data_IF_671580617468
#
_entry.id   IF_671580617468
#
_cell.length_a   1.000
_cell.length_b   1.000
_cell.length_c   1.000
_cell.angle_alpha   90.00
_cell.angle_beta   90.00
_cell.angle_gamma   90.00
#
_symmetry.space_group_name_H-M   'P 1'
#
loop_
_entity.id
_entity.type
_entity.pdbx_description
1 polymer ?
#
# COMPACT_ATOMS: atom_id res chain seq x y z
N UNK A 1 27.96 -42.03 -60.09
CA UNK A 1 28.15 -40.76 -59.34
C UNK A 1 26.50 -41.16 -59.32
N UNK A 2 25.61 -40.27 -58.86
CA UNK A 2 24.21 -40.02 -58.38
C UNK A 2 23.55 -41.01 -57.70
N UNK A 3 22.78 -41.13 -56.73
CA UNK A 3 22.39 -40.17 -56.02
C UNK A 3 21.12 -40.47 -55.58
N UNK A 4 20.77 -40.70 -53.96
CA UNK A 4 19.94 -40.73 -52.79
C UNK A 4 18.26 -40.71 -53.47
N UNK A 5 17.56 -41.89 -53.34
CA UNK A 5 15.88 -41.83 -52.90
C UNK A 5 15.82 -42.57 -51.25
N UNK A 6 15.99 -41.97 -50.70
CA UNK A 6 15.48 -42.24 -48.87
C UNK A 6 14.04 -42.82 -49.00
N UNK A 7 13.35 -43.60 -48.52
CA UNK A 7 12.20 -44.51 -48.54
C UNK A 7 11.72 -43.77 -47.23
N UNK A 8 11.08 -42.24 -46.86
CA UNK A 8 10.11 -42.28 -45.87
C UNK A 8 8.74 -42.95 -45.89
N UNK A 9 8.43 -43.68 -45.21
CA UNK A 9 7.45 -44.34 -44.70
C UNK A 9 6.50 -43.14 -44.44
N UNK A 10 5.26 -42.52 -45.06
CA UNK A 10 4.24 -42.12 -44.59
C UNK A 10 3.13 -42.61 -43.85
N UNK A 11 3.37 -42.26 -42.57
CA UNK A 11 2.09 -42.74 -41.76
C UNK A 11 1.44 -41.93 -41.65
N UNK A 12 0.09 -41.66 -41.97
CA UNK A 12 -0.95 -40.51 -41.71
C UNK A 12 -1.31 -40.39 -40.43
N UNK A 13 -0.72 -39.12 -40.03
CA UNK A 13 -1.04 -38.38 -39.18
C UNK A 13 -2.84 -37.77 -39.25
N UNK A 14 -3.52 -38.19 -37.79
CA UNK A 14 -4.65 -38.25 -38.23
C UNK A 14 -5.03 -36.17 -37.53
N UNK A 15 -5.21 -35.80 -38.55
CA UNK A 15 -5.47 -34.55 -37.96
C UNK A 15 -6.63 -34.34 -37.13
N UNK A 16 -6.23 -33.79 -36.27
CA UNK A 16 -7.19 -33.84 -35.09
C UNK A 16 -7.87 -32.31 -35.03
N UNK A 17 -8.92 -32.05 -35.73
CA UNK A 17 -9.49 -30.31 -35.91
C UNK A 17 -9.90 -30.33 -34.24
N UNK A 18 -9.05 -29.52 -33.74
CA UNK A 18 -9.66 -28.65 -32.37
C UNK A 18 -10.34 -27.93 -32.82
N UNK A 19 -11.72 -28.31 -31.87
CA UNK A 19 -12.70 -27.71 -31.94
C UNK A 19 -13.14 -26.96 -30.69
N UNK A 20 -11.99 -25.95 -30.90
CA UNK A 20 -12.46 -24.70 -29.77
C UNK A 20 -14.06 -24.41 -29.88
N UNK A 21 -14.63 -24.88 -28.90
CA UNK A 21 -15.99 -24.51 -28.42
C UNK A 21 -16.05 -23.09 -27.47
N UNK A 22 -16.05 -22.27 -28.67
CA UNK A 22 -16.32 -20.62 -28.27
C UNK A 22 -17.48 -20.38 -27.64
N UNK A 23 -17.95 -20.19 -26.50
CA UNK A 23 -18.91 -20.32 -26.16
C UNK A 23 -19.59 -18.77 -26.52
N UNK A 24 -20.68 -18.79 -27.32
CA UNK A 24 -21.19 -17.35 -28.29
C UNK A 24 -22.01 -17.14 -26.96
N UNK A 25 -21.22 -15.58 -26.74
CA UNK A 25 -21.69 -14.80 -25.47
C UNK A 25 -23.46 -14.30 -26.06
N UNK A 26 -24.55 -13.93 -25.35
CA UNK A 26 -25.45 -13.09 -24.59
C UNK A 26 -26.50 -13.96 -24.10
N UNK A 27 -26.17 -14.41 -23.21
CA UNK A 27 -27.58 -14.54 -22.08
C UNK A 27 -27.10 -14.70 -20.56
N UNK A 28 -28.25 -14.12 -19.90
CA UNK A 28 -27.88 -13.90 -18.10
C UNK A 28 -27.51 -15.77 -18.18
N UNK A 29 -25.93 -15.00 -16.96
CA UNK A 29 -25.83 -16.73 -16.66
C UNK A 29 -26.73 -17.31 -15.71
N UNK A 30 -27.00 -18.37 -16.05
CA UNK A 30 -28.41 -19.22 -15.73
C UNK A 30 -28.13 -19.56 -13.92
N UNK A 31 -29.46 -18.82 -13.23
CA UNK A 31 -29.31 -18.65 -11.88
C UNK A 31 -29.19 -19.91 -11.54
N UNK A 32 -28.89 -21.49 -11.78
CA UNK A 32 -28.53 -22.27 -11.24
C UNK A 32 -26.74 -22.51 -11.05
N UNK A 33 -26.35 -21.74 -12.34
CA UNK A 33 -24.56 -22.26 -12.20
C UNK A 33 -23.72 -21.48 -11.40
N UNK A 34 -23.14 -22.33 -10.84
CA UNK A 34 -22.01 -22.12 -9.97
C UNK A 34 -21.44 -20.36 -10.09
N UNK A 35 -21.15 -19.95 -11.04
CA UNK A 35 -20.69 -18.36 -11.60
C UNK A 35 -21.97 -17.42 -10.95
N UNK A 36 -23.12 -17.83 -10.76
CA UNK A 36 -24.10 -17.32 -10.39
C UNK A 36 -24.29 -16.95 -8.92
N UNK A 37 -24.28 -18.46 -8.45
CA UNK A 37 -24.48 -18.69 -6.85
C UNK A 37 -23.26 -18.02 -5.98
N UNK A 38 -21.72 -18.24 -6.48
CA UNK A 38 -21.12 -17.98 -5.57
C UNK A 38 -20.08 -17.19 -6.01
N UNK A 39 -20.31 -16.02 -7.03
CA UNK A 39 -19.93 -14.95 -7.23
C UNK A 39 -19.65 -13.36 -6.25
N UNK A 40 -19.45 -14.16 -5.02
CA UNK A 40 -19.75 -12.68 -4.09
C UNK A 40 -18.91 -11.86 -4.06
N UNK A 41 -17.39 -11.90 -4.30
CA UNK A 41 -16.37 -11.15 -4.22
C UNK A 41 -16.82 -10.09 -5.40
N UNK A 42 -17.17 -11.14 -6.56
CA UNK A 42 -17.68 -9.84 -7.96
C UNK A 42 -18.86 -8.73 -7.74
N UNK A 43 -19.84 -9.36 -6.89
CA UNK A 43 -21.17 -8.61 -6.45
C UNK A 43 -20.56 -7.40 -5.49
N UNK A 44 -19.38 -7.60 -4.55
CA UNK A 44 -18.98 -6.31 -3.66
C UNK A 44 -18.04 -5.59 -4.79
N UNK A 45 -17.23 -6.01 -5.68
CA UNK A 45 -16.60 -5.02 -6.54
C UNK A 45 -17.72 -4.26 -6.79
N UNK A 46 -18.59 -4.56 -7.87
CA UNK A 46 -19.41 -3.90 -8.66
C UNK A 46 -20.27 -3.15 -7.73
N UNK A 47 -20.72 -3.51 -6.54
CA UNK A 47 -21.45 -2.29 -5.67
C UNK A 47 -20.69 -1.26 -5.22
N UNK A 48 -19.09 -1.44 -4.98
CA UNK A 48 -18.07 -0.50 -4.08
C UNK A 48 -17.35 0.15 -5.20
N UNK A 49 -17.13 -0.22 -6.50
CA UNK A 49 -15.90 0.44 -7.16
C UNK A 49 -16.52 1.80 -7.14
N UNK A 50 -17.69 2.39 -7.78
CA UNK A 50 -17.92 3.65 -8.14
C UNK A 50 -17.62 4.73 -6.96
N UNK A 51 -16.94 4.40 -5.62
CA UNK A 51 -16.79 4.69 -4.28
C UNK A 51 -15.41 4.63 -4.39
N UNK A 52 -14.65 4.42 -5.52
CA UNK A 52 -12.94 3.98 -5.15
C UNK A 52 -13.13 5.20 -6.19
N UNK A 53 -11.34 5.91 -5.51
CA UNK A 53 -10.89 7.10 -6.44
C UNK A 53 -9.34 6.61 -6.47
N UNK A 54 -8.81 7.41 -7.43
CA UNK A 54 -7.52 7.26 -7.83
C UNK A 54 -7.07 8.81 -7.56
N UNK A 55 -5.67 8.79 -6.90
CA UNK A 55 -5.10 9.98 -5.96
C UNK A 55 -3.68 10.38 -7.11
N UNK A 56 -3.70 11.44 -7.91
CA UNK A 56 -2.10 11.45 -8.54
C UNK A 56 -2.32 12.92 -7.67
N UNK A 57 -0.77 13.00 -7.34
CA UNK A 57 0.39 13.69 -6.66
C UNK A 57 1.36 14.43 -7.52
N UNK A 58 0.76 16.12 -7.53
CA UNK A 58 1.73 16.35 -8.36
C UNK A 58 2.89 17.40 -7.79
N UNK A 59 3.86 17.27 -7.93
CA UNK A 59 4.82 18.45 -7.48
C UNK A 59 5.49 19.14 -8.04
N UNK A 60 5.35 20.96 -8.01
CA UNK A 60 6.00 21.55 -8.90
C UNK A 60 7.66 21.98 -8.94
N UNK A 61 8.14 21.98 -9.85
CA UNK A 61 9.24 21.92 -10.05
C UNK A 61 10.16 23.44 -9.22
N UNK A 62 10.82 24.04 -8.92
CA UNK A 62 11.54 25.08 -9.05
C UNK A 62 11.94 25.44 -10.17
N UNK A 63 11.82 27.16 -10.25
CA UNK A 63 12.24 27.22 -11.12
C UNK A 63 11.60 26.86 -12.74
N UNK A 64 11.22 26.12 -12.95
CA UNK A 64 10.33 25.80 -14.60
C UNK A 64 8.52 25.74 -14.14
N UNK A 65 8.28 25.81 -13.40
CA UNK A 65 7.22 25.56 -13.18
C UNK A 65 5.89 24.15 -13.60
N UNK A 66 6.50 23.61 -13.74
CA UNK A 66 6.07 22.06 -14.56
C UNK A 66 5.76 21.54 -13.57
N UNK A 67 4.36 20.97 -13.55
CA UNK A 67 4.11 19.85 -12.51
C UNK A 67 4.38 18.65 -12.87
N UNK A 68 5.32 17.47 -11.98
CA UNK A 68 5.26 16.17 -12.52
C UNK A 68 5.13 15.29 -11.31
N UNK A 69 4.45 14.27 -11.79
CA UNK A 69 3.68 13.25 -11.09
C UNK A 69 4.59 12.95 -10.33
N UNK A 70 4.50 12.79 -8.85
CA UNK A 70 5.56 12.76 -7.67
C UNK A 70 5.13 11.44 -7.18
N UNK A 71 3.20 11.12 -7.05
CA UNK A 71 2.99 9.73 -6.40
C UNK A 71 1.50 9.54 -6.67
N UNK A 72 0.97 8.41 -6.51
CA UNK A 72 0.20 7.83 -6.74
C UNK A 72 -0.69 6.93 -5.45
N UNK A 73 -1.67 7.03 -5.42
CA UNK A 73 -2.52 6.34 -4.43
C UNK A 73 -4.06 6.01 -5.12
N UNK A 74 -4.62 5.84 -3.63
CA UNK A 74 -6.18 5.23 -3.61
C UNK A 74 -6.41 6.28 -2.23
N UNK A 75 -7.70 5.99 -3.15
CA UNK A 75 -9.02 6.41 -1.96
C UNK A 75 -9.86 6.21 -2.10
N UNK A 76 -11.10 6.25 -1.26
CA UNK A 76 -12.79 5.91 -1.08
C UNK A 76 -13.60 7.64 -0.64
N UNK A 77 -14.88 7.39 -1.43
CA UNK A 77 -15.83 8.55 -0.82
C UNK A 77 -16.32 8.07 0.41
N UNK A 78 -16.45 8.95 1.39
CA UNK A 78 -17.88 8.64 2.82
C UNK A 78 -18.57 9.57 3.23
N UNK A 79 -18.47 10.62 1.33
CA UNK A 79 -20.13 11.49 2.24
C UNK A 79 -20.69 11.52 0.97
N UNK A 80 -21.77 11.90 0.30
CA UNK A 80 -22.44 12.57 -0.93
C UNK A 80 -21.99 13.80 -1.34
N UNK A 81 -21.52 14.40 -0.43
CA UNK A 81 -21.00 16.29 -0.78
C UNK A 81 -19.28 16.13 -1.41
N UNK A 82 -19.11 14.87 -1.88
CA UNK A 82 -17.51 14.60 -1.90
C UNK A 82 -16.09 14.20 -0.42
N UNK A 83 -16.56 14.07 0.55
CA UNK A 83 -15.36 13.63 1.44
C UNK A 83 -14.67 12.69 0.84
N UNK A 84 -13.64 12.38 0.96
CA UNK A 84 -12.95 11.42 0.66
C UNK A 84 -11.58 11.40 1.89
N UNK A 85 -11.83 9.74 1.92
CA UNK A 85 -10.57 8.91 2.48
C UNK A 85 -9.56 8.75 1.87
N UNK A 86 -8.14 8.96 2.85
CA UNK A 86 -7.10 7.99 2.50
C UNK A 86 -6.30 8.08 3.75
N UNK A 87 -4.65 7.26 3.46
CA UNK A 87 -3.83 7.59 4.01
C UNK A 87 -2.93 8.83 4.09
N UNK A 88 -2.28 9.47 5.12
CA UNK A 88 -1.86 10.29 4.94
C UNK A 88 -0.06 10.75 4.61
N UNK A 89 0.26 9.19 4.57
CA UNK A 89 1.34 9.33 3.75
C UNK A 89 1.13 9.44 2.31
N UNK A 90 -0.04 9.04 1.56
CA UNK A 90 -0.23 9.05 0.10
C UNK A 90 -0.13 11.01 0.04
N UNK A 91 -0.20 12.13 0.80
CA UNK A 91 -0.47 13.06 1.09
C UNK A 91 1.08 14.08 1.25
N UNK A 92 1.67 13.54 1.36
CA UNK A 92 3.36 13.93 1.71
C UNK A 92 3.56 15.14 0.92
N UNK A 93 4.33 16.44 1.12
CA UNK A 93 4.57 17.30 0.56
C UNK A 93 4.12 18.46 0.16
N UNK A 94 2.53 19.24 0.48
CA UNK A 94 1.90 20.18 0.13
C UNK A 94 1.94 20.02 -1.52
N UNK A 95 1.22 19.31 -2.47
CA UNK A 95 1.70 18.62 -3.39
C UNK A 95 -0.36 19.23 -3.94
N UNK A 96 0.10 19.80 -5.40
CA UNK A 96 -1.53 19.47 -5.85
C UNK A 96 -2.20 18.16 -6.26
N UNK A 97 -3.26 17.97 -5.46
CA UNK A 97 -4.02 16.68 -5.32
C UNK A 97 -4.80 16.61 -6.32
N UNK A 98 -4.71 15.73 -7.35
CA UNK A 98 -5.97 15.46 -8.55
C UNK A 98 -6.66 13.83 -7.92
N UNK A 99 -8.10 13.79 -7.86
CA UNK A 99 -8.66 12.90 -7.72
C UNK A 99 -9.59 12.44 -8.88
N UNK A 100 -9.26 11.25 -9.42
CA UNK A 100 -9.67 10.85 -10.91
C UNK A 100 -10.96 9.56 -10.67
N UNK A 101 -12.20 9.77 -11.10
CA UNK A 101 -13.03 8.94 -10.38
C UNK A 101 -13.23 7.71 -11.19
N UNK A 102 -13.95 6.68 -10.95
CA UNK A 102 -14.05 5.53 -12.12
C UNK A 102 -14.70 5.63 -13.37
N UNK A 103 -15.27 7.00 -13.87
CA UNK A 103 -15.66 7.59 -14.90
C UNK A 103 -14.89 8.25 -15.56
N UNK A 104 -13.57 8.41 -15.21
CA UNK A 104 -12.41 9.01 -15.72
C UNK A 104 -12.71 10.57 -15.62
N UNK A 105 -13.50 11.18 -14.50
CA UNK A 105 -14.01 12.53 -14.32
C UNK A 105 -12.28 12.40 -13.33
N UNK A 106 -11.90 14.08 -13.42
CA UNK A 106 -10.74 14.98 -12.29
C UNK A 106 -11.05 15.81 -11.85
N UNK A 107 -10.67 15.66 -10.59
CA UNK A 107 -11.35 17.21 -9.78
C UNK A 107 -10.08 17.83 -9.30
N UNK A 108 -9.54 18.77 -8.58
CA UNK A 108 -8.58 19.14 -8.22
C UNK A 108 -9.30 18.93 -6.28
N UNK A 109 -8.47 18.71 -5.50
CA UNK A 109 -8.83 18.16 -4.15
C UNK A 109 -8.41 19.05 -2.97
N UNK A 110 -9.05 19.51 -2.04
CA UNK A 110 -8.57 20.59 -0.90
C UNK A 110 -8.07 19.39 0.09
N UNK A 111 -7.03 19.23 0.84
CA UNK A 111 -7.22 18.78 1.94
C UNK A 111 -8.09 19.30 3.04
N UNK A 112 -8.64 18.63 4.20
CA UNK A 112 -9.34 19.06 5.45
C UNK A 112 -8.89 18.70 6.51
N UNK A 113 -7.91 17.69 6.75
CA UNK A 113 -7.45 16.95 7.83
C UNK A 113 -6.45 15.67 7.66
N UNK A 114 -5.63 15.62 8.35
CA UNK A 114 -4.79 14.75 8.37
C UNK A 114 -4.21 14.65 9.80
N UNK A 115 -4.39 13.17 9.99
CA UNK A 115 -3.88 12.71 11.42
C UNK A 115 -2.03 11.60 10.96
N UNK A 116 -1.41 12.49 10.78
CA UNK A 116 -0.18 11.51 10.91
C UNK A 116 0.11 10.23 11.43
N UNK A 117 -0.59 10.24 12.91
CA UNK A 117 -0.08 9.20 14.03
C UNK A 117 -0.86 7.99 13.31
N UNK A 118 -2.47 8.55 12.89
CA UNK A 118 -3.44 7.26 12.61
C UNK A 118 -2.78 6.88 11.04
N UNK A 119 -2.06 7.65 10.24
CA UNK A 119 -1.80 7.46 8.73
C UNK A 119 -3.28 7.57 8.23
N UNK A 120 -3.96 8.74 8.33
CA UNK A 120 -5.41 9.24 7.90
C UNK A 120 -5.28 10.17 7.26
N UNK A 121 -6.01 10.51 6.06
CA UNK A 121 -6.39 12.19 5.33
C UNK A 121 -7.37 11.85 5.24
N UNK A 122 -8.59 13.41 5.24
CA UNK A 122 -9.53 13.90 4.78
C UNK A 122 -9.36 14.84 3.51
N UNK A 123 -10.06 14.53 2.66
CA UNK A 123 -9.57 15.17 0.99
C UNK A 123 -11.17 15.42 1.32
N UNK A 124 -11.27 16.85 0.05
CA UNK A 124 -12.77 17.04 -0.52
C UNK A 124 -12.84 17.21 -1.66
N UNK A 125 -13.57 16.94 -2.81
CA UNK A 125 -13.81 17.66 -4.53
C UNK A 125 -15.33 18.17 -4.01
N UNK A 126 -15.57 18.81 -4.95
CA UNK A 126 -16.78 19.94 -5.25
C UNK A 126 -17.72 19.37 -6.21
N UNK A 127 -18.37 17.86 -5.94
CA UNK A 127 -19.22 17.23 -6.32
C UNK A 127 -20.11 16.55 -5.84
N UNK A 128 -20.95 15.56 -6.35
CA UNK A 128 -22.10 14.27 -5.59
C UNK A 128 -21.73 13.40 -6.21
N UNK A 129 -21.42 12.77 -5.09
CA UNK A 129 -21.16 10.69 -5.61
C UNK A 129 -21.40 9.97 -4.93
N UNK A 130 -21.06 8.42 -5.10
CA UNK A 130 -21.53 7.48 -4.22
C UNK A 130 -20.94 7.40 -3.31
N UNK A 131 -21.65 6.56 -2.25
CA UNK A 131 -20.28 6.53 -0.97
C UNK A 131 -20.45 5.22 -0.51
N UNK A 132 -19.48 4.86 0.31
CA UNK A 132 -19.03 3.55 0.85
C UNK A 132 -19.29 3.75 2.30
N UNK A 133 -20.36 3.10 3.11
CA UNK A 133 -20.43 2.98 4.24
C UNK A 133 -19.58 2.78 5.11
N UNK A 134 -19.19 3.48 6.71
CA UNK A 134 -17.86 2.55 7.48
C UNK A 134 -18.73 1.57 7.90
N UNK A 135 -18.25 0.21 8.31
CA UNK A 135 -18.80 -0.75 9.22
C UNK A 135 -18.09 -0.65 10.70
N UNK A 136 -18.12 -1.39 11.46
CA UNK A 136 -17.93 -1.67 12.41
C UNK A 136 -16.27 -2.73 12.70
N UNK A 137 -15.25 -2.54 12.58
CA UNK A 137 -14.10 -3.16 12.90
C UNK A 137 -13.79 -3.75 13.69
N UNK A 138 -14.49 -3.30 15.14
CA UNK A 138 -14.13 -4.27 16.47
C UNK A 138 -15.44 -5.73 16.11
N UNK A 139 -16.26 -5.33 15.69
CA UNK A 139 -17.19 -6.58 14.89
C UNK A 139 -16.95 -7.79 14.65
N UNK A 140 -15.28 -7.59 13.67
CA UNK A 140 -14.66 -8.86 12.56
C UNK A 140 -14.33 -9.56 13.28
N UNK A 141 -14.73 -11.02 12.26
CA UNK A 141 -13.95 -12.16 13.04
C UNK A 141 -12.72 -12.81 12.18
N UNK A 142 -11.77 -13.20 12.41
CA UNK A 142 -10.58 -14.11 11.89
C UNK A 142 -11.30 -14.89 10.89
N UNK A 143 -10.96 -14.74 9.60
CA UNK A 143 -11.59 -15.72 8.61
C UNK A 143 -12.60 -15.03 7.50
N UNK A 144 -13.26 -13.93 8.10
CA UNK A 144 -14.46 -13.60 7.15
C UNK A 144 -12.99 -12.57 6.13
N UNK A 145 -13.77 -13.25 4.58
CA UNK A 145 -13.44 -12.92 3.67
C UNK A 145 -13.39 -11.45 3.36
N UNK A 146 -12.60 -10.92 2.76
CA UNK A 146 -12.59 -9.17 3.10
C UNK A 146 -11.91 -8.84 1.07
N UNK A 147 -12.42 -7.48 0.36
CA UNK A 147 -12.14 -7.21 -0.53
C UNK A 147 -11.01 -5.80 -0.70
N UNK A 148 -9.78 -5.80 -0.99
CA UNK A 148 -8.89 -4.71 -0.99
C UNK A 148 -9.04 -3.98 -2.46
N UNK A 149 -9.87 -3.25 -2.28
CA UNK A 149 -9.51 -2.29 -3.81
C UNK A 149 -9.19 -0.88 -3.96
N UNK A 150 -8.17 -1.05 -4.96
CA UNK A 150 -7.78 0.60 -5.25
C UNK A 150 -7.92 0.81 -6.52
N UNK A 151 -7.73 1.64 -6.87
CA UNK A 151 -7.32 2.25 -8.52
C UNK A 151 -6.39 3.06 -9.02
N UNK A 152 -5.16 1.70 -8.78
CA UNK A 152 -4.10 2.34 -10.17
C UNK A 152 -4.00 2.35 -11.05
N UNK A 153 -3.89 3.64 -11.36
CA UNK A 153 -3.42 4.33 -13.24
C UNK A 153 -4.85 4.09 -13.47
N UNK A 154 -5.87 4.95 -13.26
CA UNK A 154 -7.46 5.31 -13.93
C UNK A 154 -8.35 4.58 -14.53
N UNK A 155 -7.84 2.86 -14.88
CA UNK A 155 -8.40 2.14 -15.71
C UNK A 155 -8.33 0.84 -15.51
N UNK A 156 -7.71 0.42 -14.65
CA UNK A 156 -7.46 -1.00 -14.12
C UNK A 156 -7.66 -1.05 -12.15
N UNK A 157 -8.71 -0.64 -11.94
CA UNK A 157 -9.16 -1.57 -10.45
C UNK A 157 -8.11 -2.63 -9.84
N UNK A 158 -6.94 -2.11 -8.93
CA UNK A 158 -6.58 -3.95 -8.46
C UNK A 158 -7.43 -4.25 -6.81
N UNK A 159 -7.98 -5.16 -7.58
CA UNK A 159 -9.14 -5.94 -6.60
C UNK A 159 -8.51 -7.26 -6.15
N UNK A 160 -8.00 -6.76 -5.03
CA UNK A 160 -7.43 -8.37 -4.47
C UNK A 160 -8.21 -8.81 -3.36
N UNK A 161 -8.66 -10.42 -3.06
CA UNK A 161 -9.23 -10.47 -1.98
C UNK A 161 -8.43 -11.73 -1.06
N UNK A 162 -8.93 -12.07 0.28
CA UNK A 162 -8.24 -12.51 1.16
C UNK A 162 -9.55 -12.94 2.66
N UNK A 163 -8.57 -12.94 3.52
CA UNK A 163 -9.61 -13.18 4.89
C UNK A 163 -8.83 -11.96 5.78
N UNK A 164 -9.36 -11.81 7.18
CA UNK A 164 -8.93 -11.29 8.32
C UNK A 164 -8.58 -12.52 8.88
N UNK A 165 -6.69 -12.12 8.96
CA UNK A 165 -6.21 -13.19 9.41
C UNK A 165 -6.12 -12.58 10.98
N UNK A 166 -6.13 -11.25 11.69
CA UNK A 166 -6.26 -10.93 12.93
C UNK A 166 -6.94 -9.61 12.83
N UNK A 167 -7.64 -9.55 14.06
CA UNK A 167 -8.55 -8.52 14.15
C UNK A 167 -7.93 -7.00 14.74
N UNK A 168 -6.49 -7.38 15.87
CA UNK A 168 -6.33 -6.55 16.31
C UNK A 168 -4.75 -7.10 16.42
N UNK A 169 -4.17 -6.89 15.82
CA UNK A 169 -2.41 -6.76 16.04
C UNK A 169 -2.24 -5.05 16.09
N UNK A 170 -1.62 -5.29 17.76
CA UNK A 170 -0.98 -4.17 18.01
C UNK A 170 0.52 -3.77 17.47
N UNK A 171 0.56 -2.46 16.83
CA UNK A 171 1.41 -1.44 16.54
C UNK A 171 3.13 -2.47 16.76
N UNK A 172 3.03 -1.95 18.36
CA UNK A 172 4.00 -2.91 19.30
C UNK A 172 4.25 -4.13 18.52
N UNK A 173 3.76 -4.50 17.93
CA UNK A 173 3.92 -6.19 17.63
C UNK A 173 4.65 -6.28 16.31
N UNK A 174 3.98 -5.15 15.82
CA UNK A 174 4.65 -4.52 14.15
C UNK A 174 6.15 -4.03 14.27
N UNK A 175 6.72 -3.92 15.44
CA UNK A 175 8.10 -2.63 15.97
C UNK A 175 7.55 -1.46 15.80
N UNK A 176 6.40 -0.88 15.97
CA UNK A 176 5.72 0.73 16.06
C UNK A 176 5.51 0.55 17.84
N UNK A 177 7.21 0.86 18.33
CA UNK A 177 7.34 1.47 19.68
C UNK A 177 7.00 2.33 20.49
N UNK A 178 5.60 3.54 19.75
CA UNK A 178 5.12 4.42 19.97
C UNK A 178 3.79 4.62 19.35
N UNK A 179 3.22 3.09 18.95
CA UNK A 179 1.72 2.65 18.03
C UNK A 179 0.81 2.45 19.14
N UNK A 180 0.14 3.00 19.70
CA UNK A 180 -0.70 2.52 20.72
C UNK A 180 -2.33 1.76 19.07
N UNK A 181 -2.12 1.66 18.04
CA UNK A 181 -2.58 1.34 17.13
C UNK A 181 -3.05 -0.08 16.98
N UNK A 182 -4.13 -0.56 16.58
CA UNK A 182 -4.19 -1.78 16.57
C UNK A 182 -4.46 -1.79 14.81
N UNK A 183 -3.70 -2.60 14.29
CA UNK A 183 -4.54 -3.20 13.25
C UNK A 183 -5.08 -4.28 12.63
N UNK A 184 -5.87 -4.17 11.39
CA UNK A 184 -6.23 -5.49 10.52
C UNK A 184 -5.44 -5.92 9.94
N UNK A 185 -5.03 -7.34 10.00
CA UNK A 185 -4.35 -7.89 9.41
C UNK A 185 -4.69 -9.32 8.48
N UNK A 186 -4.35 -8.92 6.79
CA UNK A 186 -5.32 -9.58 6.04
C UNK A 186 -4.44 -10.43 4.92
N UNK A 187 -4.05 -10.94 4.78
CA UNK A 187 -3.72 -12.07 3.67
C UNK A 187 -4.46 -11.45 1.89
N UNK A 188 -5.19 -10.44 2.05
CA UNK A 188 -5.53 -9.77 0.64
C UNK A 188 -4.62 -9.13 0.29
N UNK A 189 -3.74 -9.00 -1.04
CA UNK A 189 -2.56 -8.19 -1.40
C UNK A 189 -2.43 -7.28 -1.18
N UNK A 190 -1.81 -6.16 -0.48
CA UNK A 190 -2.12 -4.65 -0.29
C UNK A 190 -0.97 -4.37 -1.42
N UNK A 191 -0.79 -3.57 -2.06
CA UNK A 191 0.26 -2.66 -2.99
C UNK A 191 -0.17 -1.29 -2.92
N UNK A 192 1.24 -0.46 -3.63
CA UNK A 192 1.00 0.93 -3.74
C UNK A 192 -0.28 1.47 -4.58
N UNK A 193 -0.66 0.56 -5.54
CA UNK A 193 -1.84 0.76 -6.18
C UNK A 193 -3.52 0.84 -5.37
N UNK A 194 -3.21 0.08 -4.40
CA UNK A 194 -4.46 -0.18 -3.42
C UNK A 194 -4.43 0.85 -2.19
N UNK A 195 -3.04 1.17 -1.67
CA UNK A 195 -2.76 1.86 -0.94
C UNK A 195 -4.11 2.97 -0.56
N UNK A 196 -4.36 3.33 0.23
CA UNK A 196 -5.20 4.42 0.80
C UNK A 196 -6.93 3.97 0.29
N UNK A 197 -7.09 3.17 -0.33
CA UNK A 197 -8.24 2.40 -0.76
C UNK A 197 -8.94 1.58 0.68
N UNK A 198 -9.97 1.08 -0.04
CA UNK A 198 -10.65 0.39 1.28
C UNK A 198 -10.17 -0.87 1.67
N UNK A 199 -10.60 -1.59 2.85
CA UNK A 199 -10.35 -2.95 3.13
C UNK A 199 -11.89 -2.87 3.18
N UNK A 200 -12.82 -3.87 2.64
CA UNK A 200 -14.28 -4.19 2.64
C UNK A 200 -15.00 -5.29 2.84
N UNK A 201 -16.19 -5.28 4.00
CA UNK A 201 -16.84 -6.87 3.86
C UNK A 201 -17.32 -7.32 2.90
N UNK A 202 -17.84 -8.17 3.24
CA UNK A 202 -18.96 -9.12 2.25
C UNK A 202 -19.99 -8.49 1.93
N UNK A 203 -20.38 -7.06 2.87
CA UNK A 203 -21.98 -6.44 2.72
C UNK A 203 -21.55 -5.45 2.36
N UNK A 204 -20.23 -4.98 1.49
CA UNK A 204 -19.72 -3.81 0.77
C UNK A 204 -19.09 -2.77 1.99
N UNK A 205 -19.50 -2.77 3.29
CA UNK A 205 -18.71 -2.20 4.21
C UNK A 205 -17.43 -1.96 3.88
N UNK A 206 -16.66 -0.45 4.85
CA UNK A 206 -15.59 -0.22 4.51
C UNK A 206 -15.23 -1.20 6.37
N UNK A 207 -14.57 -1.90 6.36
CA UNK A 207 -13.72 -2.04 7.92
C UNK A 207 -12.52 -2.12 7.77
N UNK A 208 -11.64 -1.34 6.83
CA UNK A 208 -10.50 -0.43 7.08
C UNK A 208 -9.60 -0.12 6.01
N UNK A 209 -8.42 0.86 6.11
CA UNK A 209 -8.12 1.28 5.02
C UNK A 209 -6.52 0.85 4.97
N UNK A 210 -6.46 0.29 3.14
CA UNK A 210 -4.99 -0.52 3.31
C UNK A 210 -4.24 0.38 3.49
N UNK A 211 -3.27 0.01 3.65
CA UNK A 211 -1.95 0.97 4.13
C UNK A 211 -0.68 -0.40 4.05
N UNK A 212 -0.95 -1.19 4.56
CA UNK A 212 1.20 -1.24 4.55
C UNK A 212 1.16 -3.05 3.80
N UNK A 213 1.91 -3.43 3.45
CA UNK A 213 2.54 -5.08 2.86
C UNK A 213 3.74 -4.80 3.60
N UNK A 214 3.45 -5.88 4.74
CA UNK A 214 4.68 -6.25 5.06
C UNK A 214 5.80 -7.61 4.58
N UNK A 215 4.87 -8.35 4.00
CA UNK A 215 5.54 -9.37 3.17
C UNK A 215 4.57 -10.40 2.70
N UNK A 216 4.76 -11.44 1.61
CA UNK A 216 4.04 -12.09 1.08
C UNK A 216 2.84 -12.46 1.63
N UNK A 217 1.59 -12.54 1.90
CA UNK A 217 0.59 -13.25 2.33
C UNK A 217 0.05 -12.47 4.02
N UNK A 218 1.35 -11.29 4.20
CA UNK A 218 0.94 -10.29 5.38
C UNK A 218 0.98 -9.07 4.86
N UNK A 219 -0.55 -8.53 5.34
CA UNK A 219 -1.05 -7.33 4.85
C UNK A 219 -1.74 -6.46 6.00
N UNK A 220 -1.90 -5.10 6.11
CA UNK A 220 -2.43 -4.19 6.87
C UNK A 220 -3.43 -3.27 6.62
N UNK A 221 -4.16 -2.95 7.34
CA UNK A 221 -5.16 -1.62 7.18
C UNK A 221 -5.39 -1.38 8.55
N UNK A 222 -5.67 -0.13 8.45
CA UNK A 222 -5.87 1.31 9.80
C UNK A 222 -7.36 0.34 10.01
N UNK A 223 -8.43 0.25 10.56
CA UNK A 223 -9.60 -0.28 11.28
C UNK A 223 -10.37 1.22 11.49
N UNK A 224 -12.03 0.91 10.39
CA UNK A 224 -13.35 1.74 10.27
C UNK A 224 -13.02 2.23 11.62
N UNK A 225 -13.29 1.64 12.43
CA UNK A 225 -13.46 2.30 14.13
C UNK A 225 -12.60 3.51 14.16
N UNK A 226 -11.50 3.96 13.75
CA UNK A 226 -10.33 4.86 14.17
C UNK A 226 -10.61 5.48 13.14
N UNK A 227 -11.17 5.56 11.74
CA UNK A 227 -11.67 6.28 10.83
C UNK A 227 -13.04 7.37 11.61
N UNK A 228 -14.03 6.42 12.22
CA UNK A 228 -14.83 6.89 13.06
C UNK A 228 -14.13 7.47 13.67
N UNK A 229 -13.60 7.53 14.37
CA UNK A 229 -13.14 8.19 15.88
C UNK A 229 -12.42 9.18 14.96
N UNK A 230 -11.48 9.72 14.27
CA UNK A 230 -11.22 11.04 13.25
C UNK A 230 -12.54 11.62 12.16
N UNK A 231 -13.23 11.32 12.22
CA UNK A 231 -13.99 11.88 11.88
C UNK A 231 -14.88 12.59 12.63
N UNK A 232 -14.78 12.16 13.94
CA UNK A 232 -15.81 13.07 15.20
C UNK A 232 -15.04 14.74 15.55
N UNK A 233 -16.01 15.35 15.67
CA UNK A 233 -15.56 16.89 15.60
C UNK A 233 -14.41 16.76 17.06
N UNK A 234 -13.22 16.68 17.30
CA UNK A 234 -12.78 16.00 18.50
C UNK A 234 -11.68 17.26 18.56
N UNK A 235 -12.11 18.06 19.73
CA UNK A 235 -11.34 19.18 20.02
C UNK A 235 -10.20 19.31 19.95
N UNK A 236 -8.91 20.05 19.42
CA UNK A 236 -7.81 20.13 18.87
C UNK A 236 -6.68 20.23 20.01
N UNK A 237 -6.18 18.91 19.92
CA UNK A 237 -4.66 18.99 20.24
C UNK A 237 -3.40 18.82 19.30
N UNK A 238 -2.91 19.81 18.98
CA UNK A 238 -1.88 19.40 17.47
C UNK A 238 -0.91 18.58 18.26
N UNK A 239 -0.63 17.70 17.68
CA UNK A 239 0.74 16.64 17.92
C UNK A 239 1.77 16.80 16.75
N UNK A 240 2.16 17.92 16.76
CA UNK A 240 3.82 17.26 16.02
C UNK A 240 4.24 15.85 16.08
N UNK A 241 5.10 15.21 14.96
CA UNK A 241 6.11 14.27 15.21
C UNK A 241 6.21 13.38 14.25
N UNK A 242 6.84 13.25 12.83
CA UNK A 242 7.37 12.47 12.23
C UNK A 242 7.46 11.00 12.21
N UNK A 243 7.63 10.58 11.28
CA UNK A 243 7.04 8.60 10.78
C UNK A 243 8.99 8.63 10.55
N UNK A 244 9.84 7.73 10.50
CA UNK A 244 10.20 6.56 9.76
C UNK A 244 10.32 5.17 10.39
N UNK A 245 10.18 4.16 10.13
CA UNK A 245 10.37 2.45 10.49
C UNK A 245 11.98 2.25 10.36
N UNK A 246 11.58 1.22 11.41
CA UNK A 246 13.38 0.12 11.80
C UNK A 246 13.40 -1.29 11.69
N UNK A 247 14.48 -1.95 11.90
CA UNK A 247 14.75 -3.64 11.70
C UNK A 247 15.07 -4.03 12.91
N UNK A 248 15.47 -3.06 14.12
CA UNK A 248 15.72 -3.84 15.34
C UNK A 248 14.33 -3.90 15.91
N UNK A 249 13.66 -3.39 15.33
CA UNK A 249 11.83 -3.62 16.28
C UNK A 249 11.26 -5.12 16.02
N UNK A 250 11.91 -5.79 15.07
CA UNK A 250 11.61 -7.28 14.60
C UNK A 250 11.77 -8.24 15.79
N UNK A 251 10.54 -8.95 16.41
CA UNK A 251 10.42 -9.53 17.02
C UNK A 251 12.03 -11.37 16.64
N UNK A 252 12.75 -11.70 17.36
CA UNK A 252 13.86 -12.49 16.94
C UNK A 252 12.73 -14.02 15.87
N UNK A 253 11.68 -14.27 16.06
CA UNK A 253 10.48 -14.69 15.16
C UNK A 253 10.43 -13.99 13.82
N UNK A 254 10.45 -12.91 13.66
CA UNK A 254 9.92 -12.11 11.92
C UNK A 254 11.69 -12.04 11.72
N UNK A 255 12.57 -11.82 12.36
CA UNK A 255 13.98 -11.89 11.86
C UNK A 255 14.13 -13.69 11.41
N UNK A 256 13.92 -14.45 12.52
CA UNK A 256 13.77 -16.23 11.81
C UNK A 256 13.29 -16.48 10.21
N UNK A 257 12.02 -15.83 10.34
CA UNK A 257 10.89 -15.72 9.40
C UNK A 257 11.71 -15.57 8.12
N UNK A 258 11.99 -14.21 8.23
CA UNK A 258 12.90 -13.34 7.19
C UNK A 258 14.26 -14.12 6.43
N UNK A 259 14.84 -14.60 7.27
CA UNK A 259 16.11 -15.69 7.08
C UNK A 259 15.94 -16.90 6.72
N UNK A 260 14.46 -17.45 6.93
CA UNK A 260 14.29 -18.39 6.42
C UNK A 260 13.70 -18.62 5.25
N UNK A 261 13.16 -17.05 4.66
CA UNK A 261 12.61 -16.93 3.67
C UNK A 261 13.64 -16.05 2.20
N UNK A 262 14.80 -15.34 2.60
CA UNK A 262 15.53 -14.68 1.68
C UNK A 262 17.15 -15.28 2.77
N UNK A 263 17.57 -15.92 1.84
CA UNK A 263 19.27 -16.49 2.09
C UNK A 263 19.98 -14.92 2.34
N UNK A 264 19.96 -14.44 1.54
CA UNK A 264 20.76 -12.93 1.49
C UNK A 264 20.50 -12.04 2.72
N UNK A 265 19.27 -12.21 3.34
CA UNK A 265 19.07 -11.52 4.77
C UNK A 265 20.69 -11.07 5.04
N UNK A 266 20.25 -10.30 5.97
CA UNK A 266 22.11 -9.81 6.80
C UNK A 266 22.01 -10.19 8.13
N UNK A 267 22.77 -11.15 8.92
CA UNK A 267 22.94 -11.71 9.62
C UNK A 267 23.64 -10.55 10.99
N UNK A 268 22.08 -9.79 11.58
CA UNK A 268 22.33 -8.93 12.53
C UNK A 268 21.61 -8.95 13.55
N UNK A 269 22.71 -8.15 14.51
CA UNK A 269 21.28 -8.31 16.27
C UNK A 269 20.78 -6.91 16.75
N UNK A 270 21.05 -5.74 15.32
CA UNK A 270 20.25 -4.68 15.37
C UNK A 270 21.01 -3.67 14.34
N UNK A 271 19.48 -2.66 14.02
CA UNK A 271 19.67 -1.65 13.12
C UNK A 271 18.25 -1.54 12.10
N UNK A 272 18.39 -0.45 11.37
CA UNK A 272 16.91 0.12 10.94
C UNK A 272 16.77 -0.10 9.30
N UNK A 273 15.36 -0.84 9.03
CA UNK A 273 14.86 -1.08 7.70
C UNK A 273 14.68 0.13 6.93
N UNK A 274 15.43 -0.01 5.88
CA UNK A 274 15.08 1.14 5.01
C UNK A 274 13.88 0.13 4.22
N UNK A 275 12.56 0.10 4.47
CA UNK A 275 11.47 -0.24 3.75
C UNK A 275 11.29 0.09 2.21
N UNK A 276 11.46 1.53 2.14
CA UNK A 276 11.12 2.38 0.76
C UNK A 276 12.45 3.52 1.41
N UNK A 277 12.73 4.14 -0.25
CA UNK A 277 13.55 4.81 -0.34
C UNK A 277 12.70 6.00 -1.24
N UNK A 278 12.25 7.04 -1.03
CA UNK A 278 11.27 7.71 -1.48
C UNK A 278 12.31 8.52 -2.71
N UNK A 279 11.81 8.46 -3.95
CA UNK A 279 12.60 9.42 -5.05
C UNK A 279 12.60 10.97 -5.17
N UNK A 280 13.67 11.59 -5.12
CA UNK A 280 14.17 12.92 -4.94
C UNK A 280 14.19 13.13 -3.17
N UNK A 281 14.17 12.48 -2.26
CA UNK A 281 14.97 12.43 -1.34
C UNK A 281 16.15 12.68 -1.15
N UNK A 282 16.81 13.18 0.65
CA UNK A 282 18.16 13.46 0.70
C UNK A 282 18.84 11.94 0.76
N UNK A 283 17.66 10.57 1.41
CA UNK A 283 18.13 9.78 1.34
C UNK A 283 18.38 8.86 0.11
N UNK A 284 17.31 8.90 -0.77
CA UNK A 284 17.51 8.63 -2.38
C UNK A 284 18.91 9.08 -3.11
N UNK A 285 18.98 10.38 -3.29
CA UNK A 285 20.49 11.18 -3.44
C UNK A 285 21.67 10.64 -2.79
N UNK A 286 21.62 10.20 -1.55
CA UNK A 286 22.48 9.47 -0.69
C UNK A 286 22.90 7.63 -1.30
N UNK A 287 22.09 7.15 -2.19
CA UNK A 287 22.21 6.37 -2.59
C UNK A 287 21.38 4.92 -1.45
N UNK A 288 21.11 5.30 -0.33
CA UNK A 288 19.99 4.74 0.46
C UNK A 288 19.02 3.88 -0.40
N UNK A 289 18.74 2.36 -0.13
CA UNK A 289 18.07 1.57 -0.92
C UNK A 289 17.01 0.82 -0.25
N UNK A 290 15.92 0.37 -0.85
CA UNK A 290 15.05 -0.25 -0.41
C UNK A 290 15.83 -1.45 0.09
N UNK A 291 15.57 -2.18 1.24
CA UNK A 291 16.46 -3.43 1.94
C UNK A 291 17.64 -2.93 2.31
N UNK A 292 17.91 -1.80 2.67
CA UNK A 292 18.99 -1.52 3.50
C UNK A 292 19.14 -1.68 4.70
N UNK A 293 19.92 -1.66 5.66
CA UNK A 293 20.13 -1.80 7.38
C UNK A 293 21.02 -0.58 7.99
N UNK A 294 19.97 -0.03 8.62
CA UNK A 294 21.39 1.45 8.66
C UNK A 294 21.66 0.61 10.79
N UNK A 295 23.06 0.59 10.36
CA UNK A 295 23.83 -0.05 11.59
C UNK A 295 24.30 1.24 12.28
N UNK A 296 24.64 2.29 11.79
CA UNK A 296 25.18 3.27 12.49
C UNK A 296 25.35 4.60 12.33
N UNK A 297 25.17 5.90 12.44
CA UNK A 297 24.80 6.96 12.11
C UNK A 297 25.95 7.91 13.01
N UNK A 298 27.08 8.69 12.31
CA UNK A 298 27.90 9.92 12.50
C UNK A 298 28.47 8.74 13.72
N UNK A 299 29.14 7.02 13.43
CA UNK A 299 29.97 6.53 14.57
C UNK A 299 28.97 6.09 15.86
N UNK A 300 27.84 6.48 15.69
CA UNK A 300 27.17 6.06 16.57
C UNK A 300 26.08 4.48 16.37
N UNK A 301 26.31 3.69 17.23
CA UNK A 301 25.25 2.49 16.52
C UNK A 301 23.87 2.81 16.58
N UNK A 302 23.23 2.41 15.56
CA UNK A 302 22.09 2.99 15.50
C UNK A 302 21.14 1.71 15.68
N UNK A 303 19.99 1.91 16.93
CA UNK A 303 18.88 0.44 17.47
C UNK A 303 17.66 1.33 17.41
N UNK A 304 17.23 2.23 16.99
CA UNK A 304 15.75 2.76 17.07
C UNK A 304 16.13 3.73 15.84
N UNK A 305 14.70 3.61 15.46
CA UNK A 305 14.41 4.88 14.66
C UNK A 305 14.50 6.41 15.29
N UNK A 306 14.41 6.31 16.56
CA UNK A 306 14.26 7.63 17.42
C UNK A 306 15.98 8.01 17.56
N UNK A 307 17.14 7.09 17.20
CA UNK A 307 18.34 7.10 16.88
C UNK A 307 18.58 8.14 15.70
N UNK A 308 17.80 7.68 14.48
CA UNK A 308 17.75 8.29 12.97
C UNK A 308 17.38 9.87 13.56
N UNK A 309 16.33 9.79 14.45
CA UNK A 309 15.49 11.30 14.24
C UNK A 309 16.30 12.21 14.98
N UNK A 310 17.13 11.81 16.04
CA UNK A 310 17.67 12.49 16.68
C UNK A 310 19.00 13.14 15.87
N UNK A 311 19.79 11.65 15.10
CA UNK A 311 20.73 11.95 14.37
C UNK A 311 20.47 13.49 13.38
N UNK A 312 19.26 13.12 12.61
CA UNK A 312 18.80 14.01 11.81
C UNK A 312 18.52 15.82 12.10
N UNK A 313 18.28 16.08 13.88
CA UNK A 313 17.65 16.76 14.34
C UNK A 313 19.28 17.87 14.21
N UNK A 314 20.09 17.06 14.79
CA UNK A 314 21.72 17.32 15.10
C UNK A 314 22.34 17.76 14.73
N UNK A 315 22.40 16.95 13.16
CA UNK A 315 23.78 17.12 12.31
C UNK A 315 22.89 17.52 10.92
N UNK A 316 23.51 18.89 10.39
CA UNK A 316 23.32 19.24 8.52
C UNK A 316 23.84 18.08 7.62
N UNK A 317 24.70 17.28 8.20
CA UNK A 317 25.22 16.32 7.23
C UNK A 317 25.21 14.95 8.37
N UNK A 318 25.02 13.58 7.95
CA UNK A 318 25.06 12.71 8.21
C UNK A 318 25.90 11.66 7.54
N UNK A 319 26.76 10.88 8.60
CA UNK A 319 27.85 9.30 7.66
C UNK A 319 26.83 8.46 8.37
N UNK A 320 25.78 7.68 7.36
CA UNK A 320 25.51 6.81 7.79
C UNK A 320 26.00 5.37 6.92
N UNK A 321 26.30 4.27 8.24
CA UNK A 321 26.87 2.98 7.46
C UNK A 321 25.56 2.18 7.58
N UNK A 322 25.39 1.85 6.67
CA UNK A 322 24.20 0.72 5.87
C UNK A 322 24.88 -0.30 5.29
N UNK A 323 24.04 -1.47 5.66
CA UNK A 323 24.47 -3.33 5.54
C UNK A 323 23.43 -3.68 3.84
N UNK A 324 23.99 -3.86 3.24
CA UNK A 324 23.21 -4.14 2.11
C UNK A 324 23.57 -5.54 1.63
N UNK A 325 22.80 -6.64 1.41
CA UNK A 325 23.27 -7.65 1.92
C UNK A 325 24.27 -8.36 2.71
N UNK A 326 25.28 -8.82 2.54
CA UNK A 326 26.51 -8.86 3.38
C UNK A 326 28.09 -7.97 3.59
N UNK A 327 27.67 -6.88 2.69
CA UNK A 327 28.29 -5.82 2.77
C UNK A 327 28.11 -3.96 3.22
N UNK A 328 29.00 -4.03 4.30
CA UNK A 328 28.74 -2.49 4.67
C UNK A 328 29.22 -1.10 3.88
N UNK A 329 28.34 -0.61 3.88
CA UNK A 329 28.87 0.74 3.04
C UNK A 329 28.22 2.25 3.66
N UNK A 330 29.64 2.73 3.63
CA UNK A 330 29.07 4.20 4.45
C UNK A 330 28.62 5.37 3.54
N UNK A 331 27.27 5.88 3.41
CA UNK A 331 26.81 6.91 2.84
C UNK A 331 26.26 8.19 3.48
N UNK A 332 26.87 9.78 2.82
CA UNK A 332 26.67 10.61 3.35
C UNK A 332 25.38 11.63 2.70
N UNK A 333 24.61 11.74 3.48
CA UNK A 333 23.17 11.61 3.86
C UNK A 333 23.09 13.20 4.44
N UNK A 334 22.99 14.44 3.41
CA UNK A 334 22.46 16.09 3.85
C UNK A 334 20.64 16.05 4.08
N UNK A 335 19.96 16.26 5.29
CA UNK A 335 18.91 16.33 5.07
C UNK A 335 18.42 17.42 4.59
N UNK A 336 17.00 17.62 4.09
CA UNK A 336 16.29 19.08 3.45
C UNK A 336 16.11 19.36 4.55
N UNK A 337 16.03 20.56 5.02
CA UNK A 337 15.41 21.72 5.86
C UNK A 337 13.86 21.31 5.93
N UNK A 338 13.67 21.37 7.87
CA UNK A 338 11.86 21.08 7.32
C UNK A 338 11.47 22.20 7.99
N UNK A 339 10.93 22.74 7.25
CA UNK A 339 10.26 24.48 7.88
C UNK A 339 9.18 23.85 8.20
#
# INVERSE_FOLDING_TARGET
EELFVNKQLYLPVPSASAVVLLAEGKGSVPPDSLRYKFNFIANVVEKIAPAVVHLELFHRVPYSGQEVLASSGSGFIVSEEGLIITNAHVLTNKQRIKVELKSGDQYDAKIQDIDHKLDIALIKIDTALPVLMLGRSSELRPGEFVVALGSPFSLQNTVTTGIVSSTQRGGKELGLKDSDMEYIQTDAIINYGNSGGPLVNLDGEVIGINTLKVTAGISFAIPSDRIRQFLLPTLSVPSALQDVQTISDFLPSLIHELRRRDKDFPDLSSGVYVFEVIQGTAAASAGVRDGDVIISINGRTVTSTTDVSEATKNSNTLSIVVRRGNEDMILTVTPDEID
#
